data_IF_163088523580
#
_entry.id   IF_163088523580
#
_cell.length_a   1.000
_cell.length_b   1.000
_cell.length_c   1.000
_cell.angle_alpha   90.00
_cell.angle_beta   90.00
_cell.angle_gamma   90.00
#
_symmetry.space_group_name_H-M   'P 1'
#
loop_
_entity.id
_entity.type
_entity.pdbx_description
1 polymer ?
#
# COMPACT_ATOMS: atom_id res chain seq x y z
N UNK A 1 -34.68 28.84 19.71
CA UNK A 1 -34.95 28.40 18.65
C UNK A 1 -33.37 27.75 18.15
N UNK A 2 -33.04 26.11 17.97
CA UNK A 2 -31.75 26.19 17.84
C UNK A 2 -31.54 26.16 16.36
N UNK A 3 -30.21 27.05 16.47
CA UNK A 3 -29.54 27.60 15.30
C UNK A 3 -28.90 26.31 14.89
N UNK A 4 -29.28 25.27 13.49
CA UNK A 4 -28.48 24.09 13.07
C UNK A 4 -27.05 24.79 12.11
N UNK A 5 -25.88 25.02 12.65
CA UNK A 5 -24.99 25.14 11.97
C UNK A 5 -24.40 24.44 10.89
N UNK A 6 -25.06 24.18 9.63
CA UNK A 6 -25.06 23.50 8.80
C UNK A 6 -23.59 23.78 8.22
N UNK A 7 -22.54 22.75 8.43
CA UNK A 7 -21.05 23.01 8.18
C UNK A 7 -21.38 23.03 6.43
N UNK A 8 -20.44 22.99 5.83
CA UNK A 8 -20.72 23.57 4.37
C UNK A 8 -20.04 21.58 4.21
N UNK A 9 -21.15 20.95 2.78
CA UNK A 9 -20.30 20.01 2.40
C UNK A 9 -18.97 19.64 2.28
N UNK A 10 -18.41 18.59 2.91
CA UNK A 10 -17.12 18.85 2.46
C UNK A 10 -16.78 18.44 0.71
N UNK A 11 -16.18 18.88 0.22
CA UNK A 11 -15.80 19.16 -0.80
C UNK A 11 -15.14 17.54 -1.66
N UNK A 12 -15.93 16.91 -2.00
CA UNK A 12 -15.82 15.23 -2.44
C UNK A 12 -15.51 15.68 -3.99
N UNK A 13 -14.15 16.43 -4.17
CA UNK A 13 -13.68 16.61 -5.16
C UNK A 13 -13.00 15.08 -5.59
N UNK A 14 -13.17 14.49 -6.81
CA UNK A 14 -12.23 13.29 -6.82
C UNK A 14 -11.26 13.26 -6.60
N UNK A 15 -10.46 13.39 -5.14
CA UNK A 15 -9.64 13.03 -4.67
C UNK A 15 -8.91 11.72 -5.18
N UNK A 16 -8.40 11.51 -5.97
CA UNK A 16 -7.20 10.13 -6.17
C UNK A 16 -6.55 10.00 -5.51
N UNK A 17 -6.29 8.70 -4.42
CA UNK A 17 -5.15 8.27 -3.47
C UNK A 17 -3.84 8.99 -3.42
N UNK A 18 -3.76 10.39 -2.59
CA UNK A 18 -2.67 10.60 -2.15
C UNK A 18 -1.54 9.69 -1.88
N UNK A 19 -0.76 9.57 -2.65
CA UNK A 19 0.61 8.72 -2.34
C UNK A 19 0.78 8.72 -0.90
N UNK A 20 1.27 7.68 -0.14
CA UNK A 20 1.75 7.76 1.23
C UNK A 20 3.75 8.42 1.29
N UNK A 21 3.61 8.75 2.61
CA UNK A 21 4.55 9.92 2.05
C UNK A 21 6.12 8.67 2.04
N UNK A 22 6.58 9.10 0.21
CA UNK A 22 7.82 8.72 0.30
C UNK A 22 8.87 8.95 1.44
N UNK A 23 9.87 7.97 1.57
CA UNK A 23 11.14 8.26 2.43
C UNK A 23 10.41 7.55 4.09
N UNK A 24 9.60 7.72 4.23
CA UNK A 24 8.68 7.23 5.68
C UNK A 24 9.45 6.05 6.00
N UNK A 25 10.10 5.47 7.08
CA UNK A 25 10.98 4.34 7.63
C UNK A 25 10.14 4.12 8.43
N UNK A 26 9.80 2.56 8.32
CA UNK A 26 8.76 2.09 9.59
C UNK A 26 9.92 1.11 10.48
N UNK A 27 9.66 0.86 11.50
CA UNK A 27 10.81 -0.18 12.67
C UNK A 27 10.21 -1.58 12.35
N UNK A 28 9.17 -1.73 11.82
CA UNK A 28 8.98 -3.28 11.42
C UNK A 28 8.19 -3.34 10.19
N UNK A 29 7.78 -4.40 9.44
CA UNK A 29 7.30 -4.61 8.08
C UNK A 29 5.20 -4.88 8.94
N UNK A 30 4.88 -5.46 10.20
CA UNK A 30 3.51 -5.07 10.70
C UNK A 30 3.28 -3.91 10.57
N UNK A 31 3.84 -2.68 11.23
CA UNK A 31 3.51 -1.80 11.53
C UNK A 31 3.11 -0.89 10.21
N UNK A 32 4.24 -0.93 9.50
CA UNK A 32 4.23 -0.44 7.83
C UNK A 32 3.06 -0.86 7.25
N UNK A 33 2.73 -2.59 7.58
CA UNK A 33 1.54 -3.13 6.54
C UNK A 33 0.03 -2.01 7.50
N UNK A 34 0.42 -2.40 9.07
CA UNK A 34 -1.19 -1.65 9.54
C UNK A 34 -0.97 0.26 8.65
N UNK A 35 -0.30 0.72 8.92
CA UNK A 35 -0.38 2.23 8.59
C UNK A 35 -0.97 2.60 7.15
N UNK A 36 -0.09 1.27 6.25
CA UNK A 36 -0.26 1.81 4.84
C UNK A 36 -1.94 1.06 4.60
N UNK A 37 -2.13 0.47 5.01
CA UNK A 37 -3.86 -0.36 5.12
C UNK A 37 -4.75 0.48 5.82
N UNK A 38 -4.55 1.45 6.86
CA UNK A 38 -5.31 2.61 7.37
C UNK A 38 -5.38 3.73 6.76
N UNK A 39 -4.04 4.25 6.09
CA UNK A 39 -4.25 5.56 5.19
C UNK A 39 -4.86 5.33 4.34
N UNK A 40 -4.77 3.96 3.23
CA UNK A 40 -5.83 4.11 2.23
C UNK A 40 -7.03 3.57 2.43
N UNK A 41 -7.33 2.86 3.76
CA UNK A 41 -8.75 2.84 4.33
C UNK A 41 -9.12 4.52 4.55
N UNK A 42 -7.96 5.32 5.22
CA UNK A 42 -8.65 6.70 5.18
C UNK A 42 -9.17 7.73 4.20
N UNK A 43 -8.38 7.13 3.08
CA UNK A 43 -9.41 7.65 1.73
C UNK A 43 -9.99 6.40 0.91
N UNK A 44 -10.71 5.95 1.35
CA UNK A 44 -11.64 5.32 0.55
C UNK A 44 -10.82 4.20 -0.22
N UNK A 45 -10.04 4.03 -0.13
CA UNK A 45 -9.43 2.88 -0.82
C UNK A 45 -8.67 1.37 -0.01
N UNK A 46 -9.08 0.05 -1.14
CA UNK A 46 -8.15 -1.25 -0.60
C UNK A 46 -6.86 -1.51 -0.92
N UNK A 47 -5.47 -1.57 -0.64
CA UNK A 47 -4.85 -2.11 -1.11
C UNK A 47 -4.06 -3.42 -0.67
N UNK A 48 -2.94 -4.46 -1.42
CA UNK A 48 -3.04 -5.12 -1.11
C UNK A 48 -1.18 -5.66 -1.23
N UNK A 49 -0.79 -6.69 -0.93
CA UNK A 49 0.82 -7.01 -1.18
C UNK A 49 0.49 -8.14 -2.81
N UNK A 50 0.77 -7.91 -3.59
CA UNK A 50 0.47 -8.95 -5.00
C UNK A 50 1.59 -9.46 -5.50
N UNK A 51 2.78 -9.27 -4.72
CA UNK A 51 4.51 -9.84 -4.58
C UNK A 51 5.26 -9.65 -3.58
N UNK A 52 5.89 -10.71 -3.26
CA UNK A 52 6.95 -10.46 -2.48
C UNK A 52 8.51 -10.98 -2.66
N UNK A 53 9.06 -10.21 -3.05
CA UNK A 53 10.83 -10.93 -3.62
C UNK A 53 11.85 -10.55 -2.35
N UNK A 54 12.65 -11.79 -2.36
CA UNK A 54 13.49 -12.00 -1.07
C UNK A 54 14.66 -12.89 -2.01
N UNK A 55 16.46 -12.61 -1.89
CA UNK A 55 17.19 -13.60 -2.89
C UNK A 55 18.03 -14.13 -1.77
N UNK A 56 18.56 -15.22 -2.31
CA UNK A 56 19.38 -15.68 -0.94
C UNK A 56 20.41 -16.39 -2.23
N UNK A 57 21.50 -16.74 -1.21
CA UNK A 57 22.88 -16.85 -1.57
C UNK A 57 22.38 -18.52 -2.02
N UNK A 58 22.95 -19.77 -3.13
CA UNK A 58 22.78 -20.49 -3.09
C UNK A 58 24.26 -21.66 -2.32
N UNK A 59 24.65 -21.04 -1.43
CA UNK A 59 25.58 -21.68 -0.85
C UNK A 59 25.31 -21.77 -0.03
N UNK A 60 25.30 -20.86 0.70
CA UNK A 60 25.16 -20.51 2.67
C UNK A 60 23.74 -20.55 2.86
N UNK A 61 22.78 -20.14 1.96
CA UNK A 61 21.31 -19.80 2.20
C UNK A 61 20.27 -18.88 3.19
N UNK A 62 21.85 -18.19 3.10
CA UNK A 62 21.46 -16.47 3.62
C UNK A 62 20.93 -15.48 2.44
N UNK A 63 20.30 -14.25 3.32
CA UNK A 63 19.63 -13.33 2.18
C UNK A 63 20.41 -12.62 1.65
N UNK A 64 20.82 -12.08 0.53
CA UNK A 64 21.98 -11.07 -0.36
C UNK A 64 21.86 -10.15 -0.89
N UNK A 65 20.09 -9.95 -0.89
CA UNK A 65 19.64 -8.92 -1.21
C UNK A 65 18.35 -8.44 -0.52
N UNK A 66 18.27 -6.71 -0.09
CA UNK A 66 17.31 -6.19 0.32
C UNK A 66 15.83 -7.27 -0.09
N UNK A 67 15.13 -7.16 1.41
CA UNK A 67 13.43 -7.50 0.80
C UNK A 67 12.82 -6.86 0.40
N UNK A 68 11.79 -7.07 -1.12
CA UNK A 68 10.86 -6.17 -1.41
C UNK A 68 9.57 -7.21 -1.36
N UNK A 69 8.50 -5.72 -1.14
CA UNK A 69 7.01 -6.13 -1.45
C UNK A 69 6.71 -5.30 -2.77
N UNK A 70 5.69 -5.64 -3.21
CA UNK A 70 5.20 -4.85 -4.64
C UNK A 70 3.55 -4.26 -3.58
N UNK A 71 3.39 -3.03 -3.46
CA UNK A 71 1.90 -2.91 -2.96
C UNK A 71 0.83 -2.61 -4.18
N UNK A 72 0.00 -2.70 -4.44
CA UNK A 72 -1.05 -2.38 -5.46
C UNK A 72 -2.27 -2.05 -4.89
N UNK A 73 -3.24 -1.55 -5.50
CA UNK A 73 -4.36 -1.08 -5.27
C UNK A 73 -5.25 -2.77 -5.57
N UNK A 74 -6.40 -3.02 -4.91
CA UNK A 74 -7.27 -3.82 -4.67
C UNK A 74 -7.96 -4.31 -5.89
N UNK A 75 -8.03 -2.92 -7.13
CA UNK A 75 -8.64 -3.56 -8.18
C UNK A 75 -7.75 -3.50 -9.33
N UNK A 76 -6.30 -4.24 -9.05
CA UNK A 76 -4.92 -3.90 -9.51
C UNK A 76 -5.19 -5.60 -9.95
N UNK A 77 -5.84 -6.47 -9.74
CA UNK A 77 -6.23 -7.88 -10.12
C UNK A 77 -7.04 -8.21 -11.34
N UNK A 78 -6.34 -8.17 -12.19
CA UNK A 78 -7.19 -7.97 -13.80
C UNK A 78 -6.91 -6.66 -14.48
N UNK A 79 -6.56 -5.55 -14.18
CA UNK A 79 -5.96 -4.62 -15.18
C UNK A 79 -7.02 -3.43 -14.84
N UNK A 80 -7.74 -3.11 -14.10
CA UNK A 80 -8.55 -1.93 -13.77
C UNK A 80 -7.92 -0.84 -12.79
N UNK A 81 -7.00 -1.08 -12.30
CA UNK A 81 -5.90 0.04 -11.79
C UNK A 81 -4.29 -0.18 -11.49
N UNK A 82 -3.80 0.76 -12.59
CA UNK A 82 -2.45 1.01 -12.26
C UNK A 82 -1.73 0.91 -11.20
N UNK A 83 -2.28 1.73 -10.59
CA UNK A 83 -1.71 2.11 -8.95
C UNK A 83 -0.91 1.18 -7.85
N UNK A 84 0.72 1.20 -8.02
CA UNK A 84 1.30 0.48 -7.58
C UNK A 84 2.72 1.17 -7.04
N UNK A 85 3.41 0.68 -5.73
CA UNK A 85 4.66 1.14 -5.14
C UNK A 85 5.28 -0.18 -4.51
N UNK A 86 6.70 -0.04 -4.46
CA UNK A 86 7.57 -0.91 -3.61
C UNK A 86 7.65 -0.37 -2.13
N UNK A 87 7.56 -1.59 -1.20
CA UNK A 87 7.89 -1.43 0.21
C UNK A 87 9.59 -2.33 0.02
N UNK A 88 10.64 -1.63 0.53
CA UNK A 88 11.91 -2.30 0.46
C UNK A 88 12.34 -2.11 2.13
N UNK A 89 12.96 -3.39 2.15
CA UNK A 89 14.12 -3.50 3.52
C UNK A 89 15.06 -2.29 3.57
N UNK A 90 14.96 -1.95 4.43
CA UNK A 90 16.27 -0.47 5.09
C UNK A 90 17.82 -1.63 5.24
N UNK A 91 18.19 -2.48 5.35
CA UNK A 91 18.89 -3.45 5.81
C UNK A 91 18.98 -4.69 4.96
N UNK A 92 19.79 -5.46 4.70
CA UNK A 92 19.78 -6.70 4.38
C UNK A 92 19.29 -7.82 5.98
N UNK A 93 18.29 -8.36 6.50
CA UNK A 93 18.43 -9.22 7.55
C UNK A 93 17.42 -7.92 8.73
N UNK A 94 17.21 -6.85 8.62
CA UNK A 94 16.23 -5.96 9.35
C UNK A 94 14.97 -6.25 9.21
N UNK A 95 14.00 -6.05 10.12
CA UNK A 95 12.86 -5.51 9.85
C UNK A 95 12.08 -4.24 9.75
N UNK A 96 13.18 -3.30 9.26
CA UNK A 96 13.24 -2.10 8.92
C UNK A 96 12.89 -1.76 7.42
N UNK A 97 11.84 -1.17 7.60
CA UNK A 97 11.28 -0.54 6.00
C UNK A 97 10.67 0.66 5.49
N UNK A 98 11.17 0.87 4.03
CA UNK A 98 10.94 2.12 3.63
C UNK A 98 9.89 2.06 2.81
N UNK A 99 9.42 2.57 1.89
CA UNK A 99 8.13 3.18 0.96
C UNK A 99 9.03 3.65 -0.37
N UNK A 100 8.98 3.08 -1.35
CA UNK A 100 10.48 3.52 -2.60
C UNK A 100 9.10 3.71 -4.00
N UNK A 101 8.94 4.77 -4.41
CA UNK A 101 8.11 4.68 -5.64
C UNK A 101 8.67 4.23 -6.94
N UNK A 102 7.79 3.68 -7.76
CA UNK A 102 8.59 3.23 -9.22
C UNK A 102 8.86 4.45 -9.89
N UNK A 103 9.88 4.52 -10.63
CA UNK A 103 10.40 5.34 -12.14
C UNK A 103 9.03 5.65 -12.58
N UNK A 104 8.36 5.14 -12.94
CA UNK A 104 6.85 5.10 -13.72
C UNK A 104 5.81 6.00 -12.65
N UNK A 105 5.54 6.80 -13.09
CA UNK A 105 4.34 7.73 -12.53
C UNK A 105 2.86 7.43 -12.96
N UNK A 106 3.15 6.48 -14.33
CA UNK A 106 1.63 5.88 -14.28
C UNK A 106 1.50 5.07 -13.26
N UNK A 107 2.06 4.71 -12.42
CA UNK A 107 1.94 3.50 -11.17
C UNK A 107 1.75 4.15 -9.69
N UNK A 108 1.60 5.64 -10.05
CA UNK A 108 1.56 6.63 -8.88
C UNK A 108 -0.37 7.05 -8.88
N UNK A 109 -0.73 6.85 -10.13
CA UNK A 109 -2.42 7.14 -10.33
C UNK A 109 -3.28 6.25 -9.96
N UNK A 110 -4.36 6.11 -9.60
CA UNK A 110 -6.02 5.71 -9.57
C UNK A 110 -6.59 6.04 -11.01
N UNK A 111 -6.83 5.37 -11.62
CA UNK A 111 -8.25 5.42 -12.82
C UNK A 111 -9.13 5.42 -12.47
N UNK A 112 -9.34 5.14 -11.09
CA UNK A 112 -10.93 4.80 -10.55
C UNK A 112 -10.83 6.23 -9.72
N UNK A 113 -12.63 6.30 -9.06
CA UNK A 113 -12.45 7.21 -7.49
C UNK A 113 -12.43 6.05 -6.68
N UNK A 114 -12.77 6.73 -5.63
CA UNK A 114 -12.74 5.73 -4.41
C UNK A 114 -13.66 4.58 -4.21
N UNK A 115 -13.18 3.54 -4.14
CA UNK A 115 -14.00 2.19 -3.71
C UNK A 115 -14.95 2.29 -2.27
N UNK A 116 -15.74 3.03 -2.66
CA UNK A 116 -17.43 3.18 -1.74
C UNK A 116 -17.79 2.13 -1.08
N UNK A 117 -17.15 1.34 -1.04
CA UNK A 117 -17.69 -0.31 -0.41
C UNK A 117 -16.23 -1.06 0.04
N UNK A 118 -16.04 -1.87 1.11
CA UNK A 118 -14.98 -2.37 1.36
C UNK A 118 -14.72 -3.96 0.74
N UNK A 119 -13.89 -4.12 0.65
CA UNK A 119 -13.35 -5.48 0.28
C UNK A 119 -11.94 -5.67 0.75
N UNK A 120 -12.52 -5.94 2.35
CA UNK A 120 -11.47 -6.66 3.23
C UNK A 120 -10.92 -7.86 2.28
N UNK A 121 -9.31 -7.83 1.62
CA UNK A 121 -8.82 -9.00 1.23
C UNK A 121 -9.38 -10.08 2.36
N UNK A 122 -9.82 -11.34 2.41
CA UNK A 122 -9.55 -11.93 3.91
C UNK A 122 -8.43 -12.85 3.96
N UNK A 123 -7.63 -12.97 4.96
CA UNK A 123 -6.18 -13.55 4.94
C UNK A 123 -6.41 -14.29 4.11
N UNK A 124 -5.53 -14.73 3.44
CA UNK A 124 -5.55 -16.08 2.42
C UNK A 124 -5.28 -16.88 3.47
N UNK A 125 -6.23 -17.63 3.32
CA UNK A 125 -5.89 -18.93 3.97
C UNK A 125 -4.94 -20.09 3.42
N UNK A 126 -3.93 -20.11 4.43
CA UNK A 126 -2.96 -20.95 4.39
C UNK A 126 -3.43 -22.35 3.91
N UNK A 127 -3.34 -22.94 2.70
CA UNK A 127 -3.13 -24.59 2.22
C UNK A 127 -2.87 -25.02 2.95
N UNK A 128 -3.54 -25.94 3.92
CA UNK A 128 -2.42 -27.39 4.54
C UNK A 128 -2.36 -27.92 3.37
#
# INVERSE_FOLDING_TARGET
MRQDTFAPPAEREGQLMKLPPEGTTYSSFHEMRQELVEFARSQSYGIRICRSFQKFSRITGDPVAKKRMVWQCNRGGKGDCPFSFNAVEVKIGSDRWEIRYKKNESQHVHNHGPSGGFVICPEQKVRK
#
